data_IF_747061089194
#
_entry.id   IF_747061089194
#
_cell.length_a   1.000
_cell.length_b   1.000
_cell.length_c   1.000
_cell.angle_alpha   90.00
_cell.angle_beta   90.00
_cell.angle_gamma   90.00
#
_symmetry.space_group_name_H-M   'P 1'
#
loop_
_entity.id
_entity.type
_entity.pdbx_description
1 polymer ?
#
# COMPACT_ATOMS: atom_id res chain seq x y z
N UNK A 1 -22.40 13.40 0.87
CA UNK A 1 -21.60 14.04 1.42
C UNK A 1 -20.61 14.73 0.31
N UNK A 2 -20.38 15.62 0.07
CA UNK A 2 -19.45 16.34 -0.78
C UNK A 2 -18.36 16.30 -0.93
N UNK A 3 -17.38 16.40 -1.82
CA UNK A 3 -16.28 15.79 -1.63
C UNK A 3 -15.34 16.91 -1.29
N UNK A 4 -14.57 16.83 -0.49
CA UNK A 4 -13.09 17.66 0.36
C UNK A 4 -12.15 17.73 -0.34
N UNK A 5 -11.60 18.98 -1.28
CA UNK A 5 -10.53 18.89 -2.32
C UNK A 5 -9.48 18.85 -1.02
N UNK A 6 -9.38 19.15 0.03
CA UNK A 6 -7.84 18.85 1.15
C UNK A 6 -7.52 18.16 1.01
N UNK A 7 -8.30 16.52 0.67
CA UNK A 7 -8.58 15.42 1.53
C UNK A 7 -7.61 14.46 0.38
N UNK A 8 -8.51 15.17 -0.67
CA UNK A 8 -8.24 14.41 -2.24
C UNK A 8 -6.86 14.48 -2.57
N UNK A 9 -6.14 16.15 -2.49
CA UNK A 9 -4.91 16.61 -2.79
C UNK A 9 -4.34 16.18 -1.46
N UNK A 10 -4.19 15.65 -0.29
CA UNK A 10 -3.71 14.76 0.88
C UNK A 10 -3.06 13.45 0.13
N UNK A 11 -4.34 12.66 -0.54
CA UNK A 11 -4.12 11.33 -1.46
C UNK A 11 -3.29 11.62 -2.57
N UNK A 12 -3.54 12.38 -2.97
CA UNK A 12 -2.15 12.64 -3.96
C UNK A 12 -1.02 12.68 -3.98
N UNK A 13 -0.91 13.68 -2.98
CA UNK A 13 0.71 13.75 -2.26
C UNK A 13 0.85 12.25 -1.61
N UNK A 14 0.38 12.15 -1.01
CA UNK A 14 0.43 10.41 -0.07
C UNK A 14 1.22 9.24 -1.27
N UNK A 15 0.38 9.33 -2.68
CA UNK A 15 0.42 8.74 -3.57
C UNK A 15 1.89 8.96 -4.31
N UNK A 16 2.25 9.97 -4.31
CA UNK A 16 3.38 10.64 -4.84
C UNK A 16 4.73 10.70 -4.22
N UNK A 17 4.43 10.79 -2.42
CA UNK A 17 5.75 10.06 -1.55
C UNK A 17 5.67 8.71 -1.91
N UNK A 18 4.59 7.31 -1.88
CA UNK A 18 5.03 6.33 -2.31
C UNK A 18 5.56 5.97 -3.24
N UNK A 19 5.42 6.82 -4.93
CA UNK A 19 6.04 6.42 -5.88
C UNK A 19 7.79 7.09 -5.38
N UNK A 20 8.05 8.21 -5.40
CA UNK A 20 9.25 8.40 -4.65
C UNK A 20 10.56 7.56 -4.27
N UNK A 21 9.61 6.99 -2.86
CA UNK A 21 9.92 5.58 -2.55
C UNK A 21 10.44 4.41 -3.08
N UNK A 22 9.69 3.97 -3.85
CA UNK A 22 9.83 3.25 -5.10
C UNK A 22 10.74 3.50 -6.02
N UNK A 23 10.73 4.57 -6.63
CA UNK A 23 12.00 5.40 -7.37
C UNK A 23 13.51 4.51 -7.05
N UNK A 24 12.79 5.17 -5.68
CA UNK A 24 14.75 5.32 -4.65
C UNK A 24 15.16 3.87 -4.51
N UNK A 25 13.99 3.03 -4.04
CA UNK A 25 14.42 1.99 -3.56
C UNK A 25 14.42 0.68 -4.83
N UNK A 26 14.00 0.74 -5.76
CA UNK A 26 14.11 -0.18 -7.07
C UNK A 26 15.00 0.56 -8.16
N UNK A 27 15.77 1.69 -7.85
CA UNK A 27 16.37 2.60 -8.15
C UNK A 27 18.16 2.76 -8.00
N UNK A 28 18.02 2.13 -6.80
CA UNK A 28 19.41 2.22 -6.12
C UNK A 28 20.65 1.15 -6.41
N UNK A 29 20.10 -0.16 -7.20
CA UNK A 29 21.12 -1.21 -7.63
C UNK A 29 21.70 -0.28 -8.85
N UNK A 30 20.90 0.60 -9.77
CA UNK A 30 21.31 1.07 -10.47
C UNK A 30 22.36 2.43 -10.39
N UNK A 31 22.07 2.89 -9.50
CA UNK A 31 22.76 4.66 -9.12
C UNK A 31 23.80 4.55 -8.16
N UNK A 32 23.86 3.70 -7.00
CA UNK A 32 24.73 3.17 -6.76
C UNK A 32 26.86 3.32 -6.96
N UNK A 33 26.37 2.21 -8.12
CA UNK A 33 27.34 2.07 -8.82
C UNK A 33 28.23 3.53 -9.41
N UNK A 34 27.39 4.74 -10.01
CA UNK A 34 27.67 5.85 -10.07
C UNK A 34 27.67 7.11 -9.20
N UNK A 35 27.10 6.65 -7.84
CA UNK A 35 26.95 7.89 -6.94
C UNK A 35 28.97 7.90 -6.15
N UNK A 36 29.32 8.94 -6.51
CA UNK A 36 31.05 8.60 -6.38
C UNK A 36 30.94 9.69 -5.16
N UNK A 37 30.00 10.15 -4.75
CA UNK A 37 30.20 11.48 -3.48
C UNK A 37 29.04 10.62 -2.19
N UNK A 38 29.64 11.73 -1.33
CA UNK A 38 28.73 11.30 0.00
C UNK A 38 27.31 12.11 -0.29
N UNK A 39 27.70 13.36 -0.86
CA UNK A 39 26.24 14.10 -0.61
C UNK A 39 25.26 13.50 -1.43
N UNK A 40 25.86 12.76 -2.53
CA UNK A 40 24.75 12.33 -3.67
C UNK A 40 23.82 11.01 -2.97
N UNK A 41 24.60 10.59 -2.01
CA UNK A 41 24.25 8.76 -1.17
C UNK A 41 23.02 10.02 -0.04
N UNK A 42 23.64 10.80 0.39
CA UNK A 42 23.13 11.66 1.40
C UNK A 42 21.65 11.84 0.93
N UNK A 43 21.51 12.97 -0.60
CA UNK A 43 20.11 12.84 -0.84
C UNK A 43 19.47 12.20 -1.44
N UNK A 44 20.08 10.79 -2.28
CA UNK A 44 19.19 9.82 -2.35
C UNK A 44 18.67 9.03 -1.21
N UNK A 45 19.12 8.51 -0.10
CA UNK A 45 18.75 8.32 0.95
C UNK A 45 17.58 9.37 1.48
N UNK A 46 17.56 9.73 1.53
CA UNK A 46 16.62 11.19 1.90
C UNK A 46 15.08 10.94 1.74
N UNK A 47 14.87 10.29 0.39
CA UNK A 47 13.74 9.96 -0.07
C UNK A 47 13.03 8.61 0.66
N UNK A 48 13.97 8.07 1.27
CA UNK A 48 13.50 6.56 1.97
C UNK A 48 12.47 6.55 2.84
N UNK A 49 12.91 7.66 4.19
CA UNK A 49 11.43 7.25 4.49
C UNK A 49 9.84 8.06 4.13
N UNK A 50 9.91 8.71 2.87
CA UNK A 50 8.54 9.15 2.28
C UNK A 50 7.66 7.82 1.86
N UNK A 51 8.73 6.64 2.10
CA UNK A 51 7.48 5.52 2.08
C UNK A 51 6.57 5.41 3.03
N UNK A 52 6.89 4.92 3.95
CA UNK A 52 5.97 5.04 5.20
C UNK A 52 5.30 5.92 5.73
N UNK A 53 5.65 7.15 5.17
CA UNK A 53 4.59 8.55 5.35
C UNK A 53 3.64 8.52 4.70
N UNK A 54 3.95 8.03 2.94
CA UNK A 54 2.96 7.98 2.10
C UNK A 54 2.11 6.90 2.56
N UNK A 55 2.55 5.58 2.97
CA UNK A 55 1.48 4.57 3.25
C UNK A 55 0.64 5.42 4.31
N UNK A 56 1.23 5.72 5.47
CA UNK A 56 0.54 5.86 6.69
C UNK A 56 -0.36 7.05 6.69
N UNK A 57 -0.38 7.85 5.51
CA UNK A 57 -1.56 9.03 5.44
C UNK A 57 -2.82 8.08 4.09
N UNK A 58 -2.22 7.61 3.58
CA UNK A 58 -2.99 6.92 2.60
C UNK A 58 -4.18 5.94 3.20
N UNK A 59 -3.44 5.13 4.57
CA UNK A 59 -4.50 4.39 5.29
C UNK A 59 -5.11 5.19 6.53
N UNK A 60 -4.47 6.43 7.02
CA UNK A 60 -5.09 6.86 7.85
C UNK A 60 -6.37 8.15 6.90
N UNK A 61 -6.19 8.43 5.61
CA UNK A 61 -7.42 8.86 5.03
C UNK A 61 -8.47 8.00 4.82
N UNK A 62 -8.12 7.23 4.05
CA UNK A 62 -9.42 5.61 4.23
C UNK A 62 -9.80 5.53 5.12
N UNK A 63 -9.16 5.14 6.23
CA UNK A 63 -9.71 5.02 7.94
C UNK A 63 -11.01 6.28 8.32
N UNK A 64 -10.35 7.61 8.11
CA UNK A 64 -11.15 8.91 8.12
C UNK A 64 -12.38 8.71 8.03
N UNK A 65 -12.29 8.37 6.44
CA UNK A 65 -13.41 8.44 5.44
C UNK A 65 -14.78 7.05 5.38
N UNK A 66 -13.85 5.99 5.97
CA UNK A 66 -14.98 4.44 6.03
C UNK A 66 -15.34 4.08 7.04
N UNK A 67 -14.50 4.59 8.54
CA UNK A 67 -14.82 4.28 9.91
C UNK A 67 -15.78 5.10 10.19
N UNK A 68 -16.34 6.06 9.68
CA UNK A 68 -17.79 6.64 10.33
C UNK A 68 -19.03 6.22 9.43
N UNK A 69 -18.88 5.40 8.32
CA UNK A 69 -20.26 4.77 7.66
C UNK A 69 -20.85 3.59 8.52
N UNK A 70 -21.78 3.48 8.08
CA UNK A 70 -22.22 1.82 8.51
C UNK A 70 -21.86 1.59 7.11
N UNK A 71 -20.88 1.08 7.05
CA UNK A 71 -20.05 -0.07 5.54
C UNK A 71 -20.84 -1.35 5.63
N UNK A 72 -21.49 -1.41 4.59
CA UNK A 72 -21.88 -3.19 4.15
C UNK A 72 -21.16 -3.40 3.75
N UNK A 73 -21.06 -4.38 4.03
CA UNK A 73 -20.13 -5.70 3.92
C UNK A 73 -19.91 -5.90 2.65
N UNK A 74 -20.94 -5.89 1.99
CA UNK A 74 -21.06 -5.97 0.27
C UNK A 74 -20.30 -5.25 -0.48
N UNK A 75 -20.06 -4.29 -0.30
CA UNK A 75 -19.42 -3.01 -0.59
C UNK A 75 -18.15 -2.94 -0.48
N UNK A 76 -17.70 -3.73 0.89
CA UNK A 76 -16.07 -3.85 1.26
C UNK A 76 -15.66 -4.66 -0.11
N UNK A 77 -16.28 -6.23 0.07
CA UNK A 77 -16.03 -6.75 -0.55
C UNK A 77 -15.94 -6.69 -1.93
N UNK A 78 -17.14 -5.82 -2.53
CA UNK A 78 -16.75 -5.05 -4.12
C UNK A 78 -15.87 -4.85 -4.22
N UNK A 79 -15.51 -3.62 -3.25
CA UNK A 79 -14.12 -2.63 -3.75
C UNK A 79 -13.00 -4.16 -3.51
N UNK A 80 -12.55 -4.41 -2.80
CA UNK A 80 -11.63 -5.77 -2.80
C UNK A 80 -11.78 -6.34 -3.98
N UNK A 81 -12.76 -7.32 -4.24
CA UNK A 81 -12.90 -7.56 -5.75
C UNK A 81 -12.60 -6.61 -6.92
N UNK A 82 -12.89 -5.55 -6.90
CA UNK A 82 -12.59 -4.52 -7.90
C UNK A 82 -10.59 -4.44 -7.97
N UNK A 83 -10.04 -4.02 -6.98
CA UNK A 83 -8.63 -3.63 -6.93
C UNK A 83 -7.90 -5.01 -6.86
N UNK A 84 -8.35 -6.21 -6.72
CA UNK A 84 -7.86 -7.21 -6.60
C UNK A 84 -7.56 -7.85 -8.40
N UNK A 85 -8.76 -7.61 -8.60
CA UNK A 85 -9.28 -7.76 -10.61
C UNK A 85 -7.75 -6.70 -11.21
N UNK A 86 -8.43 -5.35 -10.90
CA UNK A 86 -7.18 -4.63 -11.26
C UNK A 86 -5.56 -4.94 -11.15
N UNK A 87 -5.35 -5.22 -10.17
CA UNK A 87 -4.14 -5.41 -9.81
C UNK A 87 -3.05 -6.80 -10.46
N UNK A 88 -4.69 -7.34 -10.93
CA UNK A 88 -4.01 -8.64 -11.99
C UNK A 88 -4.09 -8.50 -13.61
N UNK A 89 -5.05 -7.43 -13.93
CA UNK A 89 -5.24 -7.23 -14.92
C UNK A 89 -3.67 -6.13 -15.05
N UNK A 90 -3.29 -5.07 -14.55
CA UNK A 90 -2.25 -4.43 -14.97
C UNK A 90 -0.95 -5.51 -14.55
N UNK A 91 -0.81 -6.97 -13.67
CA UNK A 91 0.20 -7.06 -13.43
C UNK A 91 0.87 -8.10 -14.43
N UNK A 92 -0.28 -8.79 -15.21
CA UNK A 92 -0.14 -9.72 -16.62
C UNK A 92 0.52 -8.10 -17.82
N UNK A 93 -0.58 -7.16 -17.78
CA UNK A 93 -0.34 -6.44 -18.80
C UNK A 93 1.25 -5.95 -19.19
N UNK A 94 1.63 -5.47 -17.86
CA UNK A 94 2.97 -5.08 -17.85
C UNK A 94 3.86 -5.98 -18.01
N UNK A 95 3.96 -7.14 -17.84
CA UNK A 95 4.51 -8.36 -17.73
C UNK A 95 4.83 -8.45 -19.62
N UNK A 96 3.61 -8.88 -19.91
CA UNK A 96 3.68 -8.67 -21.82
C UNK A 96 3.84 -7.94 -22.43
N UNK A 97 4.32 -6.45 -21.75
CA UNK A 97 4.44 -5.57 -22.36
C UNK A 97 6.19 -5.24 -22.23
N UNK A 98 6.72 -5.79 -20.98
CA UNK A 98 8.29 -5.99 -21.12
C UNK A 98 8.65 -7.28 -21.97
N UNK A 99 7.82 -8.32 -21.67
CA UNK A 99 8.65 -9.21 -23.04
C UNK A 99 8.47 -9.23 -24.45
N UNK A 100 7.73 -7.96 -24.76
CA UNK A 100 7.35 -7.71 -25.78
C UNK A 100 8.23 -6.53 -26.71
N UNK A 101 8.93 -5.95 -25.59
CA UNK A 101 10.11 -4.97 -25.86
C UNK A 101 11.56 -5.47 -25.83
N UNK A 102 11.24 -7.15 -25.36
CA UNK A 102 12.88 -7.81 -25.24
C UNK A 102 13.56 -7.17 -23.76
N UNK A 103 12.63 -6.19 -23.00
CA UNK A 103 13.52 -5.70 -21.68
C UNK A 103 13.48 -6.85 -20.52
N UNK A 104 12.93 -8.20 -21.40
CA UNK A 104 13.34 -9.31 -20.19
C UNK A 104 12.66 -10.34 -21.01
N UNK A 105 13.13 -11.74 -21.10
CA UNK A 105 13.00 -13.33 -22.02
C UNK A 105 11.39 -13.72 -21.27
N UNK A 106 10.86 -14.88 -22.19
CA UNK A 106 9.91 -14.67 -21.37
C UNK A 106 10.27 -16.04 -20.36
N UNK A 107 9.53 -16.34 -19.48
CA UNK A 107 9.82 -17.22 -18.38
C UNK A 107 8.48 -17.34 -17.61
N UNK A 108 7.61 -18.87 -18.06
CA UNK A 108 6.81 -19.23 -17.42
C UNK A 108 6.41 -19.11 -15.76
N UNK A 109 8.06 -18.86 -15.29
CA UNK A 109 7.61 -18.64 -13.61
C UNK A 109 7.28 -17.07 -13.59
N UNK A 110 7.97 -16.39 -14.47
CA UNK A 110 7.11 -14.98 -14.22
C UNK A 110 5.81 -14.56 -14.52
N UNK A 111 5.46 -15.26 -15.67
CA UNK A 111 4.26 -15.67 -15.96
C UNK A 111 3.30 -15.96 -15.05
N UNK A 112 3.34 -17.12 -14.15
CA UNK A 112 2.92 -17.29 -13.21
C UNK A 112 2.68 -16.21 -11.90
N UNK A 113 3.71 -15.72 -11.83
CA UNK A 113 3.79 -14.73 -11.05
C UNK A 113 3.18 -13.59 -10.97
N UNK A 114 3.25 -13.41 -12.56
CA UNK A 114 2.06 -11.99 -12.67
C UNK A 114 0.62 -12.14 -12.30
N UNK A 115 0.42 -13.52 -13.08
CA UNK A 115 -1.42 -13.89 -12.76
C UNK A 115 -1.88 -14.22 -11.12
N UNK A 116 -0.89 -14.68 -10.43
CA UNK A 116 -1.03 -14.78 -8.58
C UNK A 116 0.09 -13.43 -8.24
N UNK A 117 -0.12 -12.61 -8.03
CA UNK A 117 0.31 -11.28 -7.73
C UNK A 117 0.51 -11.38 -5.94
N UNK A 118 -1.09 -11.94 -5.02
CA UNK A 118 -1.09 -12.07 -3.99
C UNK A 118 -0.46 -13.70 -3.52
N UNK A 119 -0.16 -14.24 -4.21
CA UNK A 119 0.03 -15.79 -3.47
C UNK A 119 1.63 -15.41 -3.33
N UNK A 120 1.82 -14.93 -4.45
CA UNK A 120 3.97 -14.51 -4.31
C UNK A 120 4.32 -13.51 -3.90
N UNK A 121 3.80 -12.85 -3.15
CA UNK A 121 3.95 -11.61 -2.51
C UNK A 121 4.54 -9.99 -3.48
N UNK A 122 4.21 -10.34 -4.11
CA UNK A 122 4.29 -9.57 -5.24
C UNK A 122 4.60 -7.74 -5.12
N UNK A 123 2.91 -7.31 -4.52
CA UNK A 123 2.73 -6.42 -3.77
C UNK A 123 2.16 -6.09 -2.87
N UNK A 124 3.04 -6.23 -1.68
CA UNK A 124 2.75 -6.53 -0.28
C UNK A 124 1.52 -5.34 0.02
N UNK A 125 1.69 -3.86 -0.23
CA UNK A 125 0.43 -3.08 -0.33
C UNK A 125 -0.83 -3.83 -0.47
N UNK A 126 -0.95 -3.77 -1.41
CA UNK A 126 -2.30 -4.17 -2.28
C UNK A 126 -2.75 -5.18 -1.54
N UNK A 127 -1.89 -6.50 -1.09
CA UNK A 127 -2.95 -7.67 -0.49
C UNK A 127 -3.41 -7.12 1.13
N UNK A 128 -2.14 -6.04 1.86
CA UNK A 128 -2.69 -5.70 2.85
C UNK A 128 -3.95 -4.73 3.02
N UNK A 129 -4.07 -4.04 1.59
CA UNK A 129 -5.25 -2.86 1.54
C UNK A 129 -6.78 -4.07 1.78
N UNK A 130 -6.51 -4.45 0.68
CA UNK A 130 -7.74 -5.87 0.42
C UNK A 130 -8.04 -6.76 1.49
N UNK A 131 -7.12 -6.66 2.45
CA UNK A 131 -7.21 -7.76 4.09
C UNK A 131 -8.04 -6.29 4.62
N UNK A 132 -7.49 -5.14 4.87
CA UNK A 132 -7.92 -4.17 5.28
C UNK A 132 -9.31 -3.69 5.17
N UNK A 133 -9.88 -3.41 3.82
CA UNK A 133 -10.86 -3.47 3.21
C UNK A 133 -11.96 -4.89 3.80
N UNK A 134 -11.68 -5.72 3.88
CA UNK A 134 -11.93 -6.95 4.20
C UNK A 134 -12.99 -7.04 5.98
N UNK A 135 -11.72 -6.86 6.88
CA UNK A 135 -11.64 -6.12 8.25
C UNK A 135 -12.66 -4.96 8.28
N UNK A 136 -12.74 -4.09 7.24
CA UNK A 136 -13.23 -2.63 7.90
C UNK A 136 -14.59 -2.78 8.63
N UNK A 137 -15.64 -3.65 7.91
CA UNK A 137 -17.15 -3.84 8.70
C UNK A 137 -16.85 -4.25 10.07
N UNK A 138 -16.07 -5.12 10.54
CA UNK A 138 -15.79 -6.07 12.04
C UNK A 138 -15.09 -4.84 13.20
N UNK A 139 -13.80 -4.03 12.28
CA UNK A 139 -13.37 -2.70 13.22
C UNK A 139 -14.47 -1.65 13.76
N UNK A 140 -15.27 -1.46 12.21
CA UNK A 140 -16.43 -0.30 13.03
C UNK A 140 -17.67 -0.82 13.81
N UNK A 141 -18.14 -2.53 13.62
CA UNK A 141 -18.62 -3.03 15.02
C UNK A 141 -17.74 -2.87 16.14
N UNK A 142 -16.52 -3.11 16.17
CA UNK A 142 -15.68 -3.28 17.43
C UNK A 142 -15.94 -1.95 18.08
N UNK A 143 -15.39 -1.47 16.97
CA UNK A 143 -15.02 0.53 17.60
C UNK A 143 -16.54 0.73 18.32
N UNK A 144 -18.35 0.47 17.61
CA UNK A 144 -19.21 1.03 18.03
C UNK A 144 -19.55 0.68 19.59
N UNK A 145 -18.89 -0.89 19.72
CA UNK A 145 -19.38 -1.41 20.92
C UNK A 145 -18.35 -1.09 22.09
N UNK A 146 -17.23 -0.74 21.68
CA UNK A 146 -16.17 -0.52 23.20
C UNK A 146 -16.48 0.81 23.64
N UNK A 147 -15.81 1.07 24.98
CA UNK A 147 -15.51 2.00 25.23
C UNK A 147 -14.78 3.23 25.04
N UNK A 148 -14.74 4.64 25.10
CA UNK A 148 -13.09 4.84 24.89
C UNK A 148 -11.71 4.53 25.59
N UNK A 149 -11.88 4.27 26.69
CA UNK A 149 -10.52 3.11 27.81
C UNK A 149 -10.50 2.06 27.05
N UNK A 150 -11.70 1.16 26.68
CA UNK A 150 -11.29 0.34 25.75
C UNK A 150 -10.37 -0.50 24.42
N UNK A 151 -11.14 1.09 24.01
CA UNK A 151 -10.53 1.00 22.63
C UNK A 151 -8.95 2.35 22.53
N UNK A 152 -8.82 2.89 23.84
CA UNK A 152 -7.02 3.23 23.83
C UNK A 152 -6.46 2.05 24.20
N UNK A 153 -6.93 1.27 25.41
CA UNK A 153 -6.12 0.18 25.55
C UNK A 153 -6.12 -0.52 24.53
N UNK A 154 -6.90 -1.00 23.33
CA UNK A 154 -6.71 -2.06 22.50
C UNK A 154 -5.48 -1.22 21.11
N UNK A 155 -5.82 0.08 21.08
CA UNK A 155 -4.90 0.87 20.46
C UNK A 155 -3.84 0.69 21.31
N UNK A 156 -3.32 0.99 21.99
CA UNK A 156 -1.99 0.71 23.14
C UNK A 156 -1.92 -0.81 22.73
N UNK A 157 -2.17 -1.51 23.08
CA UNK A 157 -1.61 -3.09 22.82
C UNK A 157 -1.56 -3.54 21.27
N UNK A 158 -1.78 -3.01 20.74
CA UNK A 158 -1.87 -3.57 19.07
C UNK A 158 -0.82 -2.47 18.63
N UNK A 159 -0.60 -1.19 19.09
CA UNK A 159 0.56 -0.88 19.00
C UNK A 159 1.79 -0.97 19.36
N UNK A 160 1.88 -1.75 20.47
CA UNK A 160 3.18 -2.06 21.32
C UNK A 160 3.56 -3.40 20.66
N UNK A 161 2.22 -4.61 20.40
CA UNK A 161 2.86 -5.52 19.72
C UNK A 161 3.34 -5.31 18.12
N UNK A 162 2.64 -4.77 17.62
CA UNK A 162 2.46 -4.11 16.39
C UNK A 162 4.53 -3.42 16.28
N UNK A 163 4.20 -2.76 16.77
CA UNK A 163 6.28 -2.61 16.75
C UNK A 163 7.05 -3.81 17.12
N UNK A 164 6.48 -4.77 18.22
CA UNK A 164 7.78 -5.71 18.18
C UNK A 164 7.88 -7.04 16.58
N UNK A 165 6.90 -7.02 15.88
CA UNK A 165 6.63 -7.67 14.63
C UNK A 165 7.45 -6.98 13.50
N UNK A 166 7.76 -5.62 13.58
CA UNK A 166 8.32 -5.00 12.51
C UNK A 166 9.95 -4.78 12.70
N UNK A 167 10.39 -5.86 13.76
CA UNK A 167 12.04 -5.40 14.22
C UNK A 167 12.36 -7.00 14.54
#
# INVERSE_FOLDING_TARGET
MKRDSRFELLRIVSMFLIILFHFEYFGEAWRMDKANSLLNQIILSSYLPFGKIGVYLFIMITGYFVGTKSYQIKKSLSKAFIIWGETIFYSILLFLVIVLFGLMSFSFKNFIAACLPFITNQYWFVSAYIMLLILIPFINLAVKQLTKKQLTYLIIVVSFFGWWIIE
#
